data_IF_074577479505
#
_entry.id   IF_074577479505
#
_cell.length_a   1.000
_cell.length_b   1.000
_cell.length_c   1.000
_cell.angle_alpha   90.00
_cell.angle_beta   90.00
_cell.angle_gamma   90.00
#
_symmetry.space_group_name_H-M   'P 1'
#
loop_
_entity.id
_entity.type
_entity.pdbx_description
1 polymer ?
#
# COMPACT_ATOMS: atom_id res chain seq x y z
N UNK A 1 -5.08 4.70 -3.51
CA UNK A 1 -5.56 3.11 -2.83
C UNK A 1 -7.04 4.05 -2.71
N UNK A 2 -7.08 4.73 -1.28
CA UNK A 2 -8.43 4.71 -1.11
C UNK A 2 -8.86 6.16 -1.42
N UNK A 3 -8.56 7.12 -2.45
CA UNK A 3 -9.22 7.98 -3.07
C UNK A 3 -10.02 7.33 -4.45
N UNK A 4 -8.94 5.84 -4.77
CA UNK A 4 -10.21 5.11 -5.98
C UNK A 4 -11.24 4.59 -4.99
N UNK A 5 -11.53 3.80 -4.03
CA UNK A 5 -12.44 3.12 -3.11
C UNK A 5 -13.64 4.63 -3.06
N UNK A 6 -13.25 5.56 -3.00
CA UNK A 6 -14.11 7.38 -2.52
C UNK A 6 -14.62 6.98 -3.57
N UNK A 7 -13.85 7.15 -5.42
CA UNK A 7 -14.49 7.12 -6.40
C UNK A 7 -15.35 6.24 -7.03
N UNK A 8 -14.98 4.93 -6.49
CA UNK A 8 -16.41 3.81 -6.95
C UNK A 8 -17.61 4.04 -6.09
N UNK A 9 -16.91 4.32 -4.93
CA UNK A 9 -18.51 4.86 -3.98
C UNK A 9 -19.21 5.75 -3.78
N UNK A 10 -18.78 6.81 -4.78
CA UNK A 10 -19.91 8.25 -4.76
C UNK A 10 -21.27 7.55 -5.63
N UNK A 11 -21.61 7.28 -6.22
CA UNK A 11 -23.19 6.66 -6.34
C UNK A 11 -23.93 7.46 -5.39
N UNK A 12 -24.75 8.63 -6.16
CA UNK A 12 -25.75 9.73 -5.55
C UNK A 12 -25.16 10.25 -5.31
N UNK A 13 -23.50 10.88 -5.39
CA UNK A 13 -23.05 12.51 -4.87
C UNK A 13 -22.72 12.86 -6.07
N UNK A 14 -22.68 14.24 -5.94
CA UNK A 14 -22.46 15.22 -6.96
C UNK A 14 -20.78 14.85 -7.64
N UNK A 15 -21.15 15.30 -9.27
CA UNK A 15 -20.01 15.02 -10.39
C UNK A 15 -18.86 15.83 -10.11
N UNK A 16 -18.93 16.79 -9.06
CA UNK A 16 -17.83 17.40 -8.41
C UNK A 16 -17.14 16.56 -7.26
N UNK A 17 -17.98 15.97 -6.40
CA UNK A 17 -17.17 15.07 -5.44
C UNK A 17 -16.69 13.86 -6.39
N UNK A 18 -17.06 13.26 -6.97
CA UNK A 18 -16.35 12.01 -8.43
C UNK A 18 -15.05 12.39 -9.00
N UNK A 19 -15.15 14.17 -9.29
CA UNK A 19 -14.57 14.42 -9.92
C UNK A 19 -12.66 14.67 -8.71
N UNK A 20 -13.36 15.45 -7.89
CA UNK A 20 -12.60 15.02 -6.83
C UNK A 20 -11.41 13.93 -6.52
N UNK A 21 -11.88 13.02 -5.99
CA UNK A 21 -11.64 11.59 -5.84
C UNK A 21 -10.60 11.35 -7.09
N UNK A 22 -11.22 11.34 -8.04
CA UNK A 22 -10.33 10.77 -9.40
C UNK A 22 -9.24 11.57 -9.34
N UNK A 23 -9.43 12.96 -9.29
CA UNK A 23 -7.78 14.10 -9.52
C UNK A 23 -7.00 13.88 -8.41
N UNK A 24 -7.59 13.63 -6.89
CA UNK A 24 -6.77 13.16 -5.90
C UNK A 24 -6.06 11.43 -6.16
N UNK A 25 -6.38 10.48 -6.84
CA UNK A 25 -6.13 9.52 -7.15
C UNK A 25 -4.85 9.84 -8.17
N UNK A 26 -5.22 10.72 -9.33
CA UNK A 26 -3.87 10.86 -10.38
C UNK A 26 -2.99 11.92 -9.83
N UNK A 27 -2.89 12.70 -8.80
CA UNK A 27 -2.27 13.50 -8.40
C UNK A 27 -0.91 12.53 -7.40
N UNK A 28 -2.07 11.86 -6.74
CA UNK A 28 -1.40 10.41 -5.44
C UNK A 28 -0.60 9.26 -6.29
N UNK A 29 -0.51 9.51 -7.83
CA UNK A 29 -0.44 8.21 -8.84
C UNK A 29 0.99 9.14 -9.19
N UNK A 30 0.96 10.20 -9.72
CA UNK A 30 1.63 11.42 -10.77
C UNK A 30 3.31 11.19 -9.61
N UNK A 31 2.47 11.95 -8.89
CA UNK A 31 3.59 12.12 -7.57
C UNK A 31 4.54 10.89 -7.08
N UNK A 32 3.62 9.39 -6.78
CA UNK A 32 4.54 8.30 -6.40
C UNK A 32 5.47 8.07 -8.07
N UNK A 33 4.60 8.02 -9.17
CA UNK A 33 6.06 8.34 -10.49
C UNK A 33 7.03 9.03 -10.29
N UNK A 34 6.76 10.75 -9.96
CA UNK A 34 7.98 11.53 -9.81
C UNK A 34 8.65 11.72 -8.81
N UNK A 35 8.65 10.17 -7.50
CA UNK A 35 9.13 10.04 -6.66
C UNK A 35 10.99 9.83 -7.42
N UNK A 36 10.86 9.10 -8.54
CA UNK A 36 12.21 8.70 -9.09
C UNK A 36 12.85 7.84 -8.23
N UNK A 37 12.14 6.86 -7.52
CA UNK A 37 12.55 5.60 -6.80
C UNK A 37 11.79 4.16 -7.52
N UNK A 38 12.83 3.85 -7.54
CA UNK A 38 12.63 2.56 -8.17
C UNK A 38 11.72 0.86 -7.36
N UNK A 39 12.33 1.22 -5.92
CA UNK A 39 11.53 0.67 -4.82
C UNK A 39 9.90 1.18 -4.58
N UNK A 40 10.09 3.08 -4.57
CA UNK A 40 8.89 3.11 -4.69
C UNK A 40 7.53 3.13 -5.51
N UNK A 41 7.93 2.70 -7.35
CA UNK A 41 7.52 2.17 -7.92
C UNK A 41 7.08 0.87 -7.88
N UNK A 42 7.90 -0.04 -7.08
CA UNK A 42 7.73 -1.38 -7.02
C UNK A 42 6.14 -1.18 -6.04
N UNK A 43 6.48 -0.81 -4.95
CA UNK A 43 5.44 -0.61 -3.45
C UNK A 43 4.18 -0.36 -4.08
N UNK A 44 4.41 1.24 -5.10
CA UNK A 44 2.66 1.47 -6.04
C UNK A 44 2.48 0.62 -6.46
N UNK A 45 3.16 -0.52 -7.93
CA UNK A 45 2.74 -1.22 -8.64
C UNK A 45 2.12 -2.62 -8.00
N UNK A 46 2.65 -2.97 -7.06
CA UNK A 46 1.97 -3.82 -6.24
C UNK A 46 1.07 -3.34 -5.69
N UNK A 47 1.00 -2.40 -4.49
CA UNK A 47 -0.29 -1.87 -3.90
C UNK A 47 -1.62 -1.87 -5.19
N UNK A 48 -1.35 -1.53 -5.84
CA UNK A 48 -2.64 -1.01 -7.51
C UNK A 48 -3.16 -2.59 -7.53
N UNK A 49 -2.13 -3.14 -8.28
CA UNK A 49 -1.94 -4.43 -8.63
C UNK A 49 -2.90 -5.41 -7.78
N UNK A 50 -2.52 -5.62 -6.61
CA UNK A 50 -3.61 -5.78 -5.43
C UNK A 50 -4.64 -5.45 -5.41
N UNK A 51 -4.92 -4.35 -4.92
CA UNK A 51 -6.05 -3.51 -4.73
C UNK A 51 -7.00 -3.92 -5.94
N UNK A 52 -6.66 -3.41 -7.41
CA UNK A 52 -7.28 -4.15 -8.56
C UNK A 52 -7.85 -5.54 -8.16
N UNK A 53 -6.92 -6.62 -7.93
CA UNK A 53 -7.19 -8.13 -8.32
C UNK A 53 -8.33 -8.48 -7.09
N UNK A 54 -8.40 -7.80 -5.86
CA UNK A 54 -8.96 -7.99 -4.76
C UNK A 54 -10.50 -7.76 -4.79
N UNK A 55 -10.29 -6.24 -5.31
CA UNK A 55 -11.71 -5.82 -5.95
C UNK A 55 -12.52 -6.14 -6.60
N UNK A 56 -11.46 -7.10 -8.02
CA UNK A 56 -12.17 -8.03 -8.87
C UNK A 56 -12.41 -9.11 -8.21
N UNK A 57 -11.71 -9.69 -7.45
CA UNK A 57 -12.11 -10.91 -6.88
C UNK A 57 -13.41 -10.82 -6.00
N UNK A 58 -13.83 -10.08 -4.96
CA UNK A 58 -14.89 -10.02 -4.41
C UNK A 58 -15.81 -8.94 -4.74
N UNK A 59 -15.99 -8.88 -6.14
CA UNK A 59 -16.86 -8.63 -7.03
C UNK A 59 -18.43 -9.10 -6.54
N UNK A 60 -19.44 -8.68 -6.10
CA UNK A 60 -20.73 -9.63 -6.09
C UNK A 60 -21.77 -10.08 -7.83
N UNK A 61 -21.03 -9.53 -8.52
CA UNK A 61 -21.41 -10.36 -9.37
C UNK A 61 -20.22 -9.77 -10.95
N UNK A 62 -20.14 -10.63 -12.12
CA UNK A 62 -19.21 -10.41 -13.26
C UNK A 62 -19.28 -9.37 -14.05
N UNK A 63 -20.54 -9.12 -13.90
CA UNK A 63 -20.99 -7.45 -14.43
C UNK A 63 -20.05 -6.02 -13.49
N UNK A 64 -19.87 -6.15 -12.41
CA UNK A 64 -19.94 -5.37 -11.03
C UNK A 64 -18.35 -5.92 -11.85
N UNK A 65 -17.49 -7.42 -11.85
CA UNK A 65 -16.54 -6.89 -12.14
C UNK A 65 -15.53 -6.42 -13.16
N UNK A 66 -16.72 -6.47 -14.17
CA UNK A 66 -15.84 -5.94 -15.90
C UNK A 66 -16.45 -4.27 -15.61
N UNK A 67 -17.14 -3.92 -14.64
CA UNK A 67 -16.97 -2.76 -14.86
C UNK A 67 -16.36 -1.50 -13.78
N UNK A 68 -15.56 -2.36 -12.75
CA UNK A 68 -14.51 -2.08 -11.91
C UNK A 68 -13.48 -1.99 -12.78
N UNK A 69 -13.05 -3.00 -13.35
CA UNK A 69 -11.83 -3.47 -14.54
C UNK A 69 -11.99 -2.42 -15.23
N UNK A 70 -12.46 -2.14 -16.26
CA UNK A 70 -12.73 -1.03 -17.20
C UNK A 70 -12.75 0.06 -16.76
N UNK A 71 -13.42 0.53 -15.21
CA UNK A 71 -12.64 1.57 -14.64
C UNK A 71 -11.22 2.20 -14.23
N UNK A 72 -10.73 1.12 -13.94
CA UNK A 72 -9.47 1.40 -13.40
C UNK A 72 -8.72 0.98 -14.70
N UNK A 73 -8.70 0.24 -15.67
CA UNK A 73 -7.97 0.28 -17.39
C UNK A 73 -7.84 1.90 -17.55
N UNK A 74 -9.70 2.61 -17.32
CA UNK A 74 -9.34 3.70 -17.97
C UNK A 74 -8.48 4.96 -17.34
N UNK A 75 -8.49 4.28 -15.74
CA UNK A 75 -7.68 5.41 -15.05
C UNK A 75 -6.03 5.01 -15.10
N UNK A 76 -5.86 4.08 -15.44
CA UNK A 76 -4.61 3.99 -15.85
C UNK A 76 -4.29 4.17 -16.86
N UNK A 77 -4.86 3.94 -18.24
CA UNK A 77 -4.69 4.93 -19.78
C UNK A 77 -4.55 6.05 -19.05
N UNK A 78 -5.40 6.90 -18.62
CA UNK A 78 -5.44 8.24 -18.01
C UNK A 78 -3.99 8.63 -17.34
N UNK A 79 -3.84 8.04 -16.36
CA UNK A 79 -2.59 8.55 -15.88
C UNK A 79 -0.88 8.15 -16.91
N UNK A 80 -0.86 7.44 -17.56
CA UNK A 80 0.37 6.80 -18.32
C UNK A 80 -0.07 8.29 -19.43
N UNK A 81 -1.22 8.57 -20.11
CA UNK A 81 -1.61 9.70 -21.11
C UNK A 81 -0.71 11.25 -20.44
N UNK A 82 -1.18 11.55 -19.56
CA UNK A 82 -0.83 12.76 -18.40
C UNK A 82 0.41 12.72 -18.32
N UNK A 83 1.16 11.30 -17.59
CA UNK A 83 2.49 11.57 -17.47
C UNK A 83 3.28 11.23 -18.59
N UNK A 84 2.74 10.73 -19.50
CA UNK A 84 3.69 10.91 -20.85
C UNK A 84 3.64 11.80 -21.60
N UNK A 85 2.51 12.95 -21.64
CA UNK A 85 2.44 14.00 -21.61
C UNK A 85 3.26 15.38 -21.02
N UNK A 86 3.30 14.91 -19.99
CA UNK A 86 4.59 15.66 -18.68
C UNK A 86 6.20 15.37 -19.17
N UNK A 87 6.13 13.89 -19.32
CA UNK A 87 7.83 13.59 -19.73
C UNK A 87 7.84 14.56 -21.15
N UNK A 88 6.84 14.21 -22.11
CA UNK A 88 7.19 15.25 -23.30
C UNK A 88 7.56 16.62 -23.23
N UNK A 89 6.46 17.41 -22.43
CA UNK A 89 6.84 18.69 -21.80
C UNK A 89 7.76 18.75 -21.34
N UNK A 90 8.88 18.43 -20.90
CA UNK A 90 9.27 18.52 -19.59
C UNK A 90 10.84 17.66 -19.73
N UNK A 91 11.59 17.90 -20.82
CA UNK A 91 12.86 17.30 -21.15
C UNK A 91 13.92 16.82 -19.99
N UNK A 92 14.32 17.57 -19.21
CA UNK A 92 15.05 16.88 -17.98
C UNK A 92 14.64 16.13 -17.25
N UNK A 93 13.22 16.60 -17.05
CA UNK A 93 12.21 15.54 -15.99
C UNK A 93 12.51 14.29 -17.12
N UNK A 94 12.05 13.72 -18.45
CA UNK A 94 12.65 12.39 -18.73
C UNK A 94 13.70 12.12 -19.07
N UNK A 95 14.82 12.96 -18.92
CA UNK A 95 16.02 12.37 -18.25
C UNK A 95 16.49 11.92 -17.58
N UNK A 96 15.49 12.83 -16.24
CA UNK A 96 16.09 12.26 -15.03
C UNK A 96 15.25 11.17 -14.56
N UNK A 97 14.03 10.61 -14.96
CA UNK A 97 13.09 9.38 -15.04
C UNK A 97 14.28 8.63 -15.85
N UNK A 98 14.75 8.88 -16.70
CA UNK A 98 15.59 7.74 -17.42
C UNK A 98 16.77 7.03 -16.59
N UNK A 99 17.89 8.04 -15.88
CA UNK A 99 18.56 7.51 -15.48
C UNK A 99 18.21 7.10 -13.68
N UNK A 100 16.87 7.40 -13.33
CA UNK A 100 16.42 6.61 -12.18
C UNK A 100 15.94 5.50 -12.71
N UNK A 101 15.57 5.14 -13.91
CA UNK A 101 14.95 3.78 -13.98
C UNK A 101 15.94 2.88 -14.15
N UNK A 102 16.93 2.78 -14.53
CA UNK A 102 18.22 1.81 -14.77
C UNK A 102 18.76 1.44 -13.52
N UNK A 103 20.16 0.39 -13.46
CA UNK A 103 20.81 0.37 -12.70
C UNK A 103 21.83 1.51 -12.66
N UNK A 104 22.30 1.96 -11.33
CA UNK A 104 23.30 2.59 -10.57
C UNK A 104 24.83 2.03 -10.32
N UNK A 105 25.45 3.09 -10.19
CA UNK A 105 26.77 2.61 -9.67
C UNK A 105 26.87 2.36 -8.07
N UNK A 106 25.99 2.83 -7.53
CA UNK A 106 25.71 2.67 -6.15
C UNK A 106 24.60 1.48 -5.54
N UNK A 107 24.23 1.22 -6.88
CA UNK A 107 23.92 -0.45 -6.47
C UNK A 107 24.82 -1.34 -6.28
N UNK A 108 26.24 -1.22 -6.90
CA UNK A 108 26.92 -2.64 -6.46
C UNK A 108 27.46 -2.46 -5.16
N UNK A 109 27.98 -1.18 -4.48
CA UNK A 109 28.24 -0.86 -3.30
C UNK A 109 26.76 -1.56 -2.23
N UNK A 110 25.62 -1.17 -2.48
CA UNK A 110 24.78 -1.87 -1.77
C UNK A 110 24.03 -3.49 -1.81
N UNK A 111 24.28 -3.70 -3.19
CA UNK A 111 23.82 -5.18 -3.10
C UNK A 111 25.43 -6.00 -2.66
N UNK A 112 26.18 -5.59 -2.94
CA UNK A 112 27.57 -6.67 -2.13
C UNK A 112 27.18 -6.43 -0.81
N UNK A 113 27.20 -4.84 -0.21
CA UNK A 113 27.17 -4.87 1.35
C UNK A 113 25.75 -6.22 1.80
N UNK A 114 24.40 -5.99 0.92
CA UNK A 114 23.69 -7.12 1.44
C UNK A 114 23.99 -8.23 1.31
N UNK A 115 24.57 -9.11 0.24
CA UNK A 115 25.36 -10.04 -0.11
C UNK A 115 26.31 -10.41 1.71
N UNK A 116 27.41 -9.35 2.12
CA UNK A 116 27.94 -10.25 2.95
C UNK A 116 27.41 -9.75 4.08
N UNK A 117 26.59 -8.80 4.26
CA UNK A 117 25.89 -9.06 5.45
C UNK A 117 24.54 -10.75 5.48
N UNK A 118 24.46 -10.84 4.58
CA UNK A 118 23.46 -12.15 4.50
C UNK A 118 24.22 -13.01 4.75
N UNK A 119 25.71 -13.45 4.47
CA UNK A 119 26.58 -14.19 4.26
C UNK A 119 26.95 -14.59 6.06
N UNK A 120 27.28 -13.30 6.73
CA UNK A 120 27.37 -13.16 7.96
C UNK A 120 26.41 -13.78 8.82
N UNK A 121 25.27 -13.53 8.73
CA UNK A 121 23.70 -13.56 9.38
C UNK A 121 23.94 -15.36 8.96
N UNK A 122 24.15 -15.80 7.63
CA UNK A 122 24.11 -16.66 7.68
C UNK A 122 24.93 -18.50 8.82
N UNK A 123 25.98 -17.56 9.03
CA UNK A 123 27.52 -17.82 9.81
C UNK A 123 27.01 -17.66 11.03
N UNK A 124 26.66 -17.26 11.72
CA UNK A 124 26.43 -16.36 13.28
C UNK A 124 25.24 -17.15 13.78
N UNK A 125 25.01 -17.58 15.22
CA UNK A 125 24.11 -17.53 15.99
C UNK A 125 23.29 -16.77 16.49
N UNK A 126 23.85 -15.68 16.91
CA UNK A 126 23.80 -14.27 17.79
C UNK A 126 24.13 -13.46 16.94
N UNK A 127 23.20 -12.22 16.98
CA UNK A 127 23.07 -11.02 16.12
C UNK A 127 23.78 -9.91 16.22
N UNK A 128 24.42 -9.34 15.60
CA UNK A 128 24.95 -8.00 15.41
C UNK A 128 24.66 -6.80 16.87
N UNK A 129 23.05 -7.14 16.88
CA UNK A 129 22.45 -6.71 17.82
C UNK A 129 21.68 -4.92 16.93
N UNK A 130 20.69 -4.61 17.33
CA UNK A 130 19.46 -3.92 17.16
C UNK A 130 19.98 -2.26 16.83
N UNK A 131 20.42 -1.99 15.15
CA UNK A 131 20.94 -0.78 14.55
C UNK A 131 22.30 -0.64 14.68
N UNK A 132 22.99 -2.17 14.67
CA UNK A 132 24.42 -2.00 14.56
C UNK A 132 25.04 -2.29 13.23
N UNK A 133 24.11 -2.06 11.85
CA UNK A 133 24.65 -2.62 10.62
C UNK A 133 24.95 -1.73 9.96
N UNK A 134 24.69 -0.38 10.08
CA UNK A 134 25.63 0.49 9.46
C UNK A 134 27.26 0.69 10.20
N UNK A 135 27.56 0.47 11.26
CA UNK A 135 28.42 0.59 11.96
C UNK A 135 29.10 -0.89 11.62
N UNK A 136 28.81 -1.79 11.99
CA UNK A 136 29.65 -3.09 11.11
C UNK A 136 29.60 -2.82 9.59
N UNK A 137 29.28 -2.84 8.41
CA UNK A 137 29.30 -2.42 7.32
C UNK A 137 30.14 -1.65 6.76
N UNK A 138 30.06 -0.45 7.51
CA UNK A 138 30.01 0.56 6.75
C UNK A 138 29.11 1.70 5.58
N UNK A 139 28.04 0.79 5.99
CA UNK A 139 26.79 1.19 4.88
C UNK A 139 25.69 0.35 5.24
N UNK A 140 24.52 1.03 4.72
CA UNK A 140 23.35 0.37 5.02
C UNK A 140 22.95 -0.81 4.05
N UNK A 141 22.48 -2.28 5.12
CA UNK A 141 21.68 -3.23 4.19
C UNK A 141 20.86 -2.80 2.93
N UNK A 142 20.23 -1.66 3.25
CA UNK A 142 18.91 -1.13 2.67
C UNK A 142 18.41 -2.73 2.23
N UNK A 143 17.81 -3.12 3.32
CA UNK A 143 16.58 -4.12 2.95
C UNK A 143 16.38 -4.64 4.40
N UNK A 144 15.12 -4.29 4.93
CA UNK A 144 14.83 -5.09 6.16
C UNK A 144 15.06 -6.22 6.37
N UNK A 145 14.83 -7.38 5.22
CA UNK A 145 15.00 -8.51 6.00
C UNK A 145 16.52 -9.00 6.11
N UNK A 146 17.45 -8.31 5.43
CA UNK A 146 18.81 -8.55 5.78
C UNK A 146 19.24 -7.90 7.04
N UNK A 147 18.36 -6.39 7.12
CA UNK A 147 19.19 -6.08 8.63
C UNK A 147 18.43 -7.02 9.90
N UNK A 148 17.25 -7.10 9.39
CA UNK A 148 16.44 -7.92 10.78
C UNK A 148 17.52 -8.82 10.78
N UNK A 149 17.86 -9.83 9.98
CA UNK A 149 18.21 -10.75 10.53
C UNK A 149 19.87 -10.85 10.84
N UNK A 150 20.80 -9.90 10.34
CA UNK A 150 22.26 -9.43 10.68
C UNK A 150 22.27 -9.24 12.20
N UNK A 151 21.16 -8.67 12.63
CA UNK A 151 21.10 -7.65 13.72
C UNK A 151 20.27 -8.59 15.04
N UNK A 152 19.65 -9.28 14.24
CA UNK A 152 18.29 -10.26 15.36
C UNK A 152 18.72 -11.72 15.51
N UNK A 153 19.41 -12.28 14.03
CA UNK A 153 19.74 -13.72 13.88
C UNK A 153 18.44 -13.96 13.48
N UNK A 154 18.78 -15.72 13.61
CA UNK A 154 17.35 -16.38 13.37
C UNK A 154 15.63 -16.46 13.86
N UNK A 155 16.09 -15.80 15.64
CA UNK A 155 15.11 -15.81 16.38
C UNK A 155 14.35 -14.49 15.90
N UNK A 156 15.00 -13.72 15.54
CA UNK A 156 14.63 -12.01 15.05
C UNK A 156 13.68 -11.95 14.20
N UNK A 157 14.48 -12.88 12.86
CA UNK A 157 14.07 -13.46 11.25
C UNK A 157 12.82 -14.37 11.46
N UNK A 158 12.75 -14.98 12.04
CA UNK A 158 11.84 -16.30 11.95
C UNK A 158 10.47 -15.52 12.90
N UNK A 159 10.53 -14.76 14.42
CA UNK A 159 9.81 -13.55 14.63
C UNK A 159 9.25 -12.52 14.08
N UNK A 160 9.95 -11.63 13.57
CA UNK A 160 9.24 -10.58 12.28
C UNK A 160 8.02 -11.21 11.14
N UNK A 161 8.99 -12.34 10.38
CA UNK A 161 8.14 -13.24 9.43
C UNK A 161 6.88 -13.99 9.85
N UNK A 162 7.08 -14.55 10.61
CA UNK A 162 5.64 -15.14 11.93
C UNK A 162 4.78 -14.07 12.21
N UNK A 163 5.03 -12.84 13.09
CA UNK A 163 4.15 -11.83 12.81
C UNK A 163 3.74 -10.82 11.62
N UNK A 164 4.60 -11.05 10.60
CA UNK A 164 4.00 -10.68 8.98
C UNK A 164 3.11 -11.36 8.49
N UNK A 165 3.14 -12.35 8.39
CA UNK A 165 2.58 -13.74 7.96
C UNK A 165 1.00 -13.83 8.57
N UNK A 166 0.98 -13.64 10.22
CA UNK A 166 0.00 -14.05 10.76
C UNK A 166 -0.84 -12.32 10.46
N UNK A 167 -0.19 -11.17 10.22
CA UNK A 167 -0.80 -9.72 10.10
C UNK A 167 -1.78 -10.01 8.74
N UNK A 168 -0.71 -10.61 7.81
CA UNK A 168 -1.18 -11.00 6.39
C UNK A 168 -2.58 -11.81 6.35
N UNK A 169 -2.02 -13.15 6.76
CA UNK A 169 -3.21 -14.09 6.73
C UNK A 169 -4.70 -12.99 7.39
N UNK A 170 -4.52 -12.49 8.88
CA UNK A 170 -5.70 -11.84 9.46
C UNK A 170 -6.41 -10.67 8.52
N UNK A 171 -5.51 -10.15 7.92
CA UNK A 171 -5.93 -8.92 6.81
C UNK A 171 -6.42 -9.96 5.55
N UNK A 172 -5.83 -10.38 5.34
CA UNK A 172 -6.74 -11.41 4.27
C UNK A 172 -8.09 -11.80 4.36
N UNK A 173 -7.88 -12.46 5.58
CA UNK A 173 -9.48 -13.18 6.64
C UNK A 173 -10.00 -12.25 6.57
N UNK A 174 -10.05 -10.73 6.90
CA UNK A 174 -11.51 -9.64 7.06
C UNK A 174 -11.46 -9.79 5.44
N UNK A 175 -10.45 -9.48 4.23
CA UNK A 175 -11.15 -9.14 2.82
C UNK A 175 -12.42 -10.09 2.99
N UNK A 176 -12.30 -11.31 2.71
CA UNK A 176 -13.01 -13.01 2.23
C UNK A 176 -14.04 -12.74 3.19
N UNK A 177 -13.94 -12.50 4.53
CA UNK A 177 -15.03 -12.71 6.02
C UNK A 177 -16.05 -10.97 5.45
N UNK A 178 -15.44 -9.99 5.60
CA UNK A 178 -15.89 -8.81 5.51
C UNK A 178 -17.34 -8.45 4.14
N UNK A 179 -18.70 -8.45 4.74
CA UNK A 179 -19.90 -9.08 3.97
C UNK A 179 -20.60 -7.24 3.79
N UNK A 180 -20.18 -6.61 4.66
CA UNK A 180 -20.43 -4.82 4.93
C UNK A 180 -19.19 -3.95 4.06
N UNK A 181 -19.57 -2.75 4.56
CA UNK A 181 -19.37 -1.54 3.43
C UNK A 181 -17.36 -1.77 3.62
N UNK A 182 -16.95 -1.85 5.24
CA UNK A 182 -15.77 -2.27 5.05
C UNK A 182 -14.69 -3.01 4.44
N UNK A 183 -15.01 -3.51 3.72
CA UNK A 183 -14.95 -4.54 2.87
C UNK A 183 -13.63 -4.02 1.44
N UNK A 184 -14.07 -2.60 1.49
CA UNK A 184 -13.38 -2.06 0.69
C UNK A 184 -11.90 -1.52 1.26
N UNK A 185 -12.30 -0.88 2.53
CA UNK A 185 -10.82 -0.28 3.67
C UNK A 185 -9.96 -1.80 3.83
N UNK A 186 -10.54 -3.05 3.74
CA UNK A 186 -9.39 -3.75 4.33
C UNK A 186 -8.93 -4.06 3.04
N UNK A 187 -9.27 -4.41 1.59
CA UNK A 187 -8.59 -4.66 0.61
C UNK A 187 -7.49 -3.27 0.04
N UNK A 188 -7.68 -1.84 0.47
CA UNK A 188 -7.10 -0.93 1.02
C UNK A 188 -5.55 -0.97 1.44
N UNK A 189 -6.16 -1.27 3.08
CA UNK A 189 -4.74 -2.14 3.72
C UNK A 189 -3.90 -3.17 3.23
N UNK A 190 -4.61 -4.45 3.12
CA UNK A 190 -4.04 -5.50 2.69
C UNK A 190 -3.12 -5.40 1.60
N UNK A 191 -3.71 -4.32 0.54
CA UNK A 191 -2.83 -3.61 -0.60
C UNK A 191 -1.82 -3.01 -0.25
N UNK A 192 -1.68 -2.29 0.78
CA UNK A 192 -0.93 -0.87 1.24
C UNK A 192 0.07 -2.07 1.73
N UNK A 193 0.26 -2.94 2.77
CA UNK A 193 0.53 -3.95 3.24
C UNK A 193 1.21 -4.93 2.58
N UNK A 194 1.08 -5.43 1.41
CA UNK A 194 1.73 -5.85 0.26
C UNK A 194 3.16 -5.36 -0.26
N UNK A 195 2.28 -4.14 -0.99
CA UNK A 195 3.25 -3.13 -1.17
C UNK A 195 4.67 -2.83 -0.38
N UNK A 196 4.53 -2.60 0.49
CA UNK A 196 5.49 -2.12 1.75
C UNK A 196 6.62 -3.11 1.55
N UNK A 197 5.84 -4.23 1.87
CA UNK A 197 6.77 -5.67 2.13
C UNK A 197 7.88 -6.03 1.17
N UNK A 198 7.24 -5.68 -0.11
CA UNK A 198 7.63 -5.78 -1.33
C UNK A 198 8.94 -4.00 -1.66
N UNK A 199 8.59 -3.89 -1.23
CA UNK A 199 9.40 -2.11 -1.09
C UNK A 199 10.83 -2.66 0.42
N UNK A 200 10.03 -3.29 1.50
CA UNK A 200 11.40 -3.25 2.01
C UNK A 200 12.37 -4.47 2.12
N UNK A 201 12.44 -5.34 0.76
CA UNK A 201 13.18 -6.09 -0.19
C UNK A 201 14.72 -4.91 -0.35
N UNK A 202 14.29 -3.82 -0.42
CA UNK A 202 14.82 -2.43 -1.14
C UNK A 202 14.93 -1.59 -0.14
N UNK A 203 14.63 -1.66 0.79
CA UNK A 203 14.59 0.08 1.54
C UNK A 203 14.03 -1.02 3.40
N UNK A 204 14.94 -0.30 3.67
CA UNK A 204 15.43 -0.44 5.35
C UNK A 204 13.69 0.47 5.86
N UNK A 205 12.40 -0.25 6.13
CA UNK A 205 11.40 -0.06 6.67
C UNK A 205 11.08 -0.20 7.76
N UNK A 206 11.99 -1.00 8.85
CA UNK A 206 11.51 -1.30 9.95
C UNK A 206 12.16 -0.26 10.76
N UNK A 207 12.32 1.25 10.63
CA UNK A 207 12.42 2.41 11.59
C UNK A 207 11.01 3.23 11.13
N UNK A 208 10.75 3.22 10.40
CA UNK A 208 9.65 4.31 9.56
C UNK A 208 8.15 4.14 10.44
N UNK A 209 8.42 4.67 11.31
CA UNK A 209 6.66 4.39 12.29
C UNK A 209 5.72 4.21 11.90
N UNK A 210 5.18 4.75 10.19
CA UNK A 210 3.93 4.35 9.43
C UNK A 210 4.04 2.82 9.27
N UNK A 211 4.84 2.08 8.91
CA UNK A 211 5.61 1.09 8.29
C UNK A 211 4.50 -0.15 9.93
N UNK A 212 5.00 0.50 11.03
CA UNK A 212 4.07 -0.40 11.99
C UNK A 212 2.74 0.22 12.25
N UNK A 213 2.07 1.62 11.60
CA UNK A 213 1.05 1.72 12.03
C UNK A 213 -0.31 0.97 10.88
N UNK A 214 0.91 0.69 9.70
CA UNK A 214 0.27 0.42 8.85
C UNK A 214 -0.14 -1.41 8.96
N UNK A 215 0.91 -1.71 9.79
CA UNK A 215 0.58 -3.34 10.30
C UNK A 215 -0.68 -3.43 10.88
N UNK A 216 -0.89 -2.36 12.26
CA UNK A 216 -1.79 -2.51 13.49
C UNK A 216 -3.17 -2.06 12.36
N UNK A 217 -2.96 -1.67 11.10
CA UNK A 217 -4.47 -1.47 10.38
C UNK A 217 -5.40 -2.65 10.82
N UNK A 218 -5.40 -3.45 10.65
CA UNK A 218 -6.31 -5.08 10.54
C UNK A 218 -6.35 -5.73 11.78
N UNK A 219 -5.89 -4.89 12.38
CA UNK A 219 -5.93 -5.53 13.88
C UNK A 219 -7.04 -4.23 14.86
N UNK A 220 -7.70 -3.40 14.22
CA UNK A 220 -8.38 -2.42 14.53
C UNK A 220 -9.98 -2.71 15.08
N UNK A 221 -10.47 -2.38 15.63
CA UNK A 221 -11.75 -2.60 16.27
C UNK A 221 -13.11 -2.20 15.08
N UNK A 222 -13.74 -2.88 14.10
CA UNK A 222 -14.08 -2.21 12.82
C UNK A 222 -15.63 -2.07 13.67
N UNK A 223 -16.36 -3.07 14.74
CA UNK A 223 -17.62 -2.52 15.11
C UNK A 223 -18.14 -1.47 15.00
N UNK A 224 -17.72 -0.52 15.33
CA UNK A 224 -17.88 1.04 15.74
C UNK A 224 -17.75 1.63 14.61
N UNK A 225 -17.72 1.51 13.50
CA UNK A 225 -17.91 1.91 12.17
C UNK A 225 -18.84 1.80 11.54
N UNK A 226 -19.62 0.86 11.68
CA UNK A 226 -21.17 0.39 11.18
C UNK A 226 -22.25 0.96 12.03
N UNK A 227 -22.25 1.58 13.55
CA UNK A 227 -22.88 1.70 14.10
C UNK A 227 -23.55 3.20 13.78
N UNK A 228 -22.90 4.40 13.26
CA UNK A 228 -22.93 5.47 13.26
C UNK A 228 -23.90 5.32 12.33
N UNK A 229 -23.89 4.87 11.04
CA UNK A 229 -25.10 5.11 9.95
C UNK A 229 -26.46 4.66 9.68
N UNK A 230 -26.42 3.87 11.32
CA UNK A 230 -28.02 3.39 11.37
C UNK A 230 -28.81 4.17 12.24
N UNK A 231 -27.74 4.82 13.18
CA UNK A 231 -28.45 5.71 14.05
C UNK A 231 -29.24 7.29 13.40
N UNK A 232 -28.47 7.49 12.43
CA UNK A 232 -28.80 8.42 11.47
C UNK A 232 -30.03 8.30 10.52
N UNK A 233 -30.25 7.20 10.43
CA UNK A 233 -31.55 6.84 9.52
C UNK A 233 -32.94 6.65 10.20
N UNK A 234 -32.17 6.04 11.86
CA UNK A 234 -33.61 6.16 12.97
C UNK A 234 -34.19 7.42 13.23
N UNK A 235 -33.09 8.48 13.11
CA UNK A 235 -33.40 9.50 13.93
C UNK A 235 -34.19 10.56 12.69
N UNK A 236 -33.82 9.91 11.61
CA UNK A 236 -34.70 11.02 10.24
C UNK A 236 -36.22 10.26 10.22
N UNK A 237 -36.14 9.40 10.48
CA UNK A 237 -37.51 8.51 10.47
C UNK A 237 -38.79 8.69 11.92
N UNK A 238 -37.85 8.76 13.12
CA UNK A 238 -38.72 9.32 14.29
C UNK A 238 -38.84 10.97 14.52
N UNK A 239 -38.02 11.66 13.58
CA UNK A 239 -38.69 13.06 13.25
C UNK A 239 -39.40 13.29 12.24
N UNK A 240 -39.68 12.66 11.33
CA UNK A 240 -40.88 12.91 10.41
C UNK A 240 -41.96 12.06 10.84
N UNK A 241 -41.73 11.40 11.84
CA UNK A 241 -43.36 10.72 12.35
C UNK A 241 -43.98 11.63 13.52
N UNK A 242 -42.68 12.48 13.97
CA UNK A 242 -43.67 13.11 14.74
C UNK A 242 -44.12 14.42 14.33
N UNK A 243 -43.97 14.94 13.00
CA UNK A 243 -44.20 16.19 12.28
C UNK A 243 -45.70 15.75 11.77
N UNK A 244 -46.00 14.18 11.53
CA UNK A 244 -47.39 14.06 10.53
C UNK A 244 -48.74 13.84 12.34
N UNK A 245 -48.60 14.23 13.20
CA UNK A 245 -49.31 14.44 14.58
C UNK A 245 -49.54 15.75 14.90
N UNK A 246 -49.47 16.69 14.18
CA UNK A 246 -49.73 18.36 14.34
C UNK A 246 -50.49 18.78 13.25
#
# INVERSE_FOLDING_TARGET
>A
MYAALEFESSKGKSKLAKLGWATLFLLASIGSALSFSRAAWLNYGISISSYIVLRVLTASSMRVAIRRSSTYISLLLLLLTVFGALLIAQPNTAEFFTQRSVYQAYDDVRFGTQEVALNDALSGFIGIGPGQSEVVYDYATHSSYVRIFVENSWLGLIGFFGFILLTLHHSFWLVLKSKNSNQGLFIVFTSAILGILANSFFIDTVHWRHFWLLLALPWGNYSLLSSSTDTASHSVDAESALNLVD
#
